data_IF_027493812816
#
_entry.id   IF_027493812816
#
_cell.length_a   1.000
_cell.length_b   1.000
_cell.length_c   1.000
_cell.angle_alpha   90.00
_cell.angle_beta   90.00
_cell.angle_gamma   90.00
#
_symmetry.space_group_name_H-M   'P 1'
#
loop_
_entity.id
_entity.type
_entity.pdbx_description
1 polymer ?
#
# COMPACT_ATOMS: atom_id res chain seq x y z
N UNK A 1 -3.33 -6.90 0.67
CA UNK A 1 -4.35 -7.45 -0.68
C UNK A 1 -5.38 -8.76 -0.01
N UNK A 2 -5.95 -8.21 0.78
CA UNK A 2 -7.73 -8.96 1.25
C UNK A 2 -8.71 -8.06 0.22
N UNK A 3 -8.58 -7.26 -0.35
CA UNK A 3 -9.42 -6.20 -0.76
C UNK A 3 -10.35 -5.62 0.11
N UNK A 4 -9.49 -5.70 1.59
CA UNK A 4 -10.70 -4.55 2.49
C UNK A 4 -10.21 -2.97 2.28
N UNK A 5 -9.19 -2.51 1.84
CA UNK A 5 -8.63 -0.94 1.72
C UNK A 5 -9.52 -0.84 0.44
N UNK A 6 -10.58 -0.04 0.31
CA UNK A 6 -11.25 0.65 -0.84
C UNK A 6 -10.97 2.64 -1.16
N UNK A 7 -10.33 3.04 -0.22
CA UNK A 7 -10.28 4.13 -0.23
C UNK A 7 -8.78 4.78 0.77
N UNK A 8 -8.11 5.75 0.13
CA UNK A 8 -6.94 5.97 0.74
C UNK A 8 -6.89 7.57 0.66
N UNK A 9 -6.46 7.95 2.03
CA UNK A 9 -6.28 9.52 1.50
C UNK A 9 -4.53 9.76 1.65
N UNK A 10 -3.99 10.53 0.05
CA UNK A 10 -3.08 10.31 -0.23
C UNK A 10 -3.18 11.63 -1.38
N UNK A 11 -1.92 12.29 -2.06
CA UNK A 11 -1.57 12.63 -3.15
C UNK A 11 -0.93 11.23 -4.12
N UNK A 12 -1.62 10.98 -5.17
CA UNK A 12 -1.42 10.21 -5.77
C UNK A 12 0.16 10.57 -6.47
N UNK A 13 0.01 12.21 -7.04
CA UNK A 13 1.20 12.30 -7.85
C UNK A 13 2.43 12.30 -6.91
N UNK A 14 2.15 12.57 -5.61
CA UNK A 14 3.15 12.74 -4.65
C UNK A 14 4.18 11.56 -4.67
N UNK A 15 5.94 11.69 -4.19
CA UNK A 15 6.31 10.79 -4.01
C UNK A 15 5.99 10.28 -2.61
N UNK A 16 6.02 8.82 -2.91
CA UNK A 16 5.81 7.57 -1.81
C UNK A 16 7.65 7.13 -1.24
N UNK A 17 7.81 7.97 -0.61
CA UNK A 17 9.20 7.22 0.09
C UNK A 17 9.73 6.82 0.87
N UNK A 18 9.33 5.40 0.27
CA UNK A 18 9.61 3.92 0.96
C UNK A 18 10.90 3.53 0.72
N UNK A 19 11.36 3.12 1.48
CA UNK A 19 12.78 2.40 1.88
C UNK A 19 12.51 0.40 2.01
N UNK A 20 13.12 -0.21 1.74
CA UNK A 20 12.91 -1.65 1.57
C UNK A 20 13.88 -1.84 3.28
N UNK A 21 13.18 -2.56 3.90
CA UNK A 21 13.64 -2.40 5.21
C UNK A 21 15.01 -3.29 5.35
N UNK A 22 15.24 -4.26 4.75
CA UNK A 22 16.70 -4.95 5.14
C UNK A 22 18.00 -3.61 4.21
N UNK A 23 17.69 -3.07 3.16
CA UNK A 23 18.41 -1.75 2.84
C UNK A 23 18.44 -0.74 3.68
N UNK A 24 17.61 -0.89 4.50
CA UNK A 24 17.89 0.40 5.48
C UNK A 24 18.51 0.14 7.11
N UNK A 25 18.44 -1.71 7.25
CA UNK A 25 19.20 -2.18 8.09
C UNK A 25 20.40 -2.03 7.42
N UNK A 26 21.18 -2.39 6.12
CA UNK A 26 22.55 -2.32 5.63
C UNK A 26 22.56 -0.98 5.72
N UNK A 27 22.19 -0.12 5.29
CA UNK A 27 22.60 1.37 5.64
C UNK A 27 22.65 1.87 7.19
N UNK A 28 21.74 1.67 7.93
CA UNK A 28 22.26 1.88 9.56
C UNK A 28 23.30 1.02 10.05
N UNK A 29 23.91 -0.39 9.70
CA UNK A 29 24.86 -0.73 10.03
C UNK A 29 25.97 -0.19 9.08
N UNK A 30 26.36 -0.04 8.07
CA UNK A 30 27.36 0.86 7.39
C UNK A 30 27.19 2.04 7.56
N UNK A 31 26.32 3.06 8.37
CA UNK A 31 26.44 4.41 8.38
C UNK A 31 27.41 4.40 9.94
N UNK A 32 26.59 3.09 10.91
CA UNK A 32 27.57 2.87 12.25
C UNK A 32 28.99 2.77 12.34
N UNK A 33 29.29 1.55 11.00
CA UNK A 33 30.97 1.24 11.01
C UNK A 33 31.62 3.02 10.71
N UNK A 34 30.86 3.09 9.60
CA UNK A 34 31.50 4.93 8.84
C UNK A 34 31.80 5.96 10.01
N UNK A 35 30.85 6.00 11.02
CA UNK A 35 30.80 6.72 11.88
C UNK A 35 32.04 6.57 13.13
N UNK A 36 32.11 4.90 13.65
CA UNK A 36 33.34 4.70 14.37
C UNK A 36 34.56 5.27 13.29
N UNK A 37 34.80 4.83 12.17
CA UNK A 37 36.34 4.95 11.64
C UNK A 37 36.16 6.28 11.13
N UNK A 38 35.75 7.00 10.91
CA UNK A 38 35.70 8.40 9.91
C UNK A 38 35.56 9.24 11.06
N UNK A 39 34.36 9.58 11.75
CA UNK A 39 34.00 10.58 12.48
C UNK A 39 34.57 10.69 13.61
N UNK A 40 34.77 9.47 14.29
CA UNK A 40 35.40 10.02 16.02
C UNK A 40 36.91 10.23 16.10
N UNK A 41 37.61 9.91 14.75
CA UNK A 41 38.72 10.63 14.87
C UNK A 41 39.20 12.08 14.47
N UNK A 42 38.27 12.65 14.55
CA UNK A 42 38.62 14.14 14.16
C UNK A 42 38.31 15.15 15.44
N UNK A 43 38.96 15.81 14.86
CA UNK A 43 39.39 17.08 16.55
C UNK A 43 38.47 17.88 17.36
N UNK A 44 36.87 17.43 15.92
CA UNK A 44 35.70 18.23 16.61
C UNK A 44 34.65 17.93 15.67
N UNK A 45 34.33 16.93 16.51
CA UNK A 45 33.26 16.06 15.17
C UNK A 45 31.91 16.55 15.99
N UNK A 46 31.02 16.96 14.09
CA UNK A 46 29.59 17.21 14.40
C UNK A 46 28.73 15.80 13.68
N UNK A 47 28.19 15.50 14.31
CA UNK A 47 27.47 14.06 14.03
C UNK A 47 27.22 13.59 12.39
N UNK A 48 27.79 12.88 12.00
CA UNK A 48 27.13 13.14 10.57
C UNK A 48 25.23 12.31 10.52
N UNK A 49 24.53 13.09 9.36
CA UNK A 49 23.32 12.69 9.61
C UNK A 49 22.96 11.99 8.45
N UNK A 50 22.65 10.72 8.14
CA UNK A 50 22.73 10.19 7.02
C UNK A 50 21.10 9.92 6.17
N UNK A 51 20.68 10.77 5.57
CA UNK A 51 18.68 10.80 5.38
C UNK A 51 19.25 9.87 4.11
N UNK A 52 18.35 8.54 4.06
CA UNK A 52 18.39 7.34 3.38
C UNK A 52 16.57 7.54 2.82
N UNK A 53 16.89 7.77 1.97
CA UNK A 53 15.19 7.93 1.20
C UNK A 53 15.82 7.73 -0.20
N UNK A 54 14.31 7.49 -0.99
CA UNK A 54 13.79 7.03 -2.57
C UNK A 54 13.61 8.09 -3.45
N UNK A 55 13.37 9.22 -2.70
CA UNK A 55 12.25 10.49 -3.23
C UNK A 55 13.59 10.85 -4.27
N UNK A 56 14.93 11.42 -3.83
CA UNK A 56 16.00 11.54 -4.47
C UNK A 56 16.90 10.81 -5.40
N UNK A 57 16.75 9.31 -5.18
CA UNK A 57 18.12 8.65 -6.50
C UNK A 57 16.82 7.77 -7.43
N UNK A 58 16.10 6.62 -6.62
CA UNK A 58 14.73 6.31 -7.25
C UNK A 58 13.39 5.91 -7.05
N UNK A 59 12.57 7.58 -7.18
CA UNK A 59 11.38 7.83 -7.28
C UNK A 59 10.04 7.20 -7.69
N UNK A 60 9.58 6.56 -6.51
CA UNK A 60 8.10 6.20 -7.39
C UNK A 60 7.26 7.17 -6.42
N UNK A 61 5.83 7.77 -7.27
CA UNK A 61 5.08 8.38 -7.12
C UNK A 61 3.90 6.98 -5.86
N UNK A 62 2.82 7.43 -5.61
CA UNK A 62 2.14 6.83 -4.72
C UNK A 62 1.07 6.43 -6.10
N UNK A 63 0.69 6.39 -6.76
CA UNK A 63 -0.24 5.61 -7.75
C UNK A 63 0.97 4.70 -8.59
N UNK A 64 2.00 5.04 -9.03
CA UNK A 64 2.88 3.80 -9.26
C UNK A 64 3.30 2.87 -9.08
N UNK A 65 3.20 2.95 -7.20
CA UNK A 65 3.18 2.29 -6.16
C UNK A 65 2.08 1.31 -6.29
N UNK A 66 1.04 1.83 -6.08
CA UNK A 66 -0.29 1.60 -6.04
C UNK A 66 -0.51 0.59 -7.67
N UNK A 67 0.07 0.93 -8.44
CA UNK A 67 -0.99 0.58 -10.01
C UNK A 67 0.53 -1.11 -9.55
N UNK A 68 1.38 -0.98 -9.51
CA UNK A 68 2.88 -1.92 -9.79
C UNK A 68 2.60 -2.84 -8.68
N UNK A 69 2.15 -2.87 -7.41
CA UNK A 69 1.28 -3.48 -6.20
C UNK A 69 0.21 -4.39 -6.83
N UNK A 70 -0.73 -3.54 -7.18
CA UNK A 70 -1.75 -4.11 -7.65
C UNK A 70 -1.47 -5.14 -8.99
N UNK A 71 -0.83 -4.80 -9.94
CA UNK A 71 -0.73 -5.77 -10.75
C UNK A 71 0.17 -6.92 -10.13
N UNK A 72 0.76 -6.93 -9.52
CA UNK A 72 1.47 -7.71 -8.62
C UNK A 72 0.43 -8.80 -8.29
N UNK A 73 -0.21 -8.02 -7.24
CA UNK A 73 -1.29 -8.44 -6.58
C UNK A 73 -2.52 -9.56 -7.12
N UNK A 74 -3.17 -8.96 -8.48
CA UNK A 74 -3.93 -9.45 -9.55
C UNK A 74 -3.05 -11.17 -9.83
N UNK A 75 -1.80 -10.88 -10.54
CA UNK A 75 -1.46 -12.54 -10.41
C UNK A 75 -1.26 -13.37 -9.90
N UNK A 76 -1.33 -12.83 -8.77
CA UNK A 76 -1.24 -13.99 -7.52
C UNK A 76 -2.20 -13.21 -5.84
N UNK A 77 -4.07 -13.58 -6.55
CA UNK A 77 -4.50 -13.17 -5.54
C UNK A 77 -4.59 -14.12 -4.52
N UNK A 78 -5.31 -13.41 -3.29
CA UNK A 78 -5.33 -14.23 -2.45
C UNK A 78 -6.33 -15.35 -2.12
N UNK A 79 -6.47 -16.43 -1.44
CA UNK A 79 -7.60 -17.80 -1.11
C UNK A 79 -8.62 -16.69 -0.19
N UNK A 80 -7.84 -15.86 1.04
CA UNK A 80 -8.56 -15.05 1.89
C UNK A 80 -9.24 -13.37 1.44
N UNK A 81 -8.92 -13.25 -0.11
CA UNK A 81 -9.83 -12.13 -0.76
C UNK A 81 -11.38 -12.10 -0.35
N UNK A 82 -11.75 -10.90 0.60
CA UNK A 82 -12.96 -10.52 0.98
C UNK A 82 -13.63 -10.05 -0.62
N UNK A 83 -12.59 -8.83 -0.89
CA UNK A 83 -13.58 -7.95 -1.68
C UNK A 83 -12.25 -8.45 -3.13
N UNK A 84 -12.81 -8.06 -4.45
CA UNK A 84 -11.69 -7.88 -6.27
C UNK A 84 -10.62 -6.92 -5.42
N UNK A 85 -9.58 -6.68 -5.77
CA UNK A 85 -8.40 -5.84 -5.46
C UNK A 85 -9.19 -4.10 -6.54
N UNK A 86 -9.45 -3.43 -6.11
CA UNK A 86 -9.83 -1.57 -6.01
C UNK A 86 -9.93 -1.24 -5.19
N UNK A 87 -9.01 0.03 -4.77
CA UNK A 87 -9.18 1.04 -4.07
C UNK A 87 -8.65 2.08 -4.89
N UNK A 88 -9.28 3.49 -4.49
CA UNK A 88 -9.12 4.63 -4.79
C UNK A 88 -8.28 5.78 -4.04
N UNK A 89 -7.21 6.32 -4.78
CA UNK A 89 -5.89 7.18 -3.87
C UNK A 89 -7.04 8.37 -4.11
N UNK A 90 -7.18 9.43 -2.80
CA UNK A 90 -7.84 10.40 -2.84
C UNK A 90 -7.74 11.84 -2.57
N UNK A 91 -7.22 12.73 -2.69
CA UNK A 91 -6.69 14.11 -2.42
C UNK A 91 -7.88 14.88 -1.37
N UNK A 92 -9.32 14.47 -1.76
CA UNK A 92 -10.09 15.55 -1.03
C UNK A 92 -9.89 14.88 -0.44
N UNK A 93 -10.07 15.53 1.21
CA UNK A 93 -10.63 14.64 2.96
C UNK A 93 -11.55 14.38 2.53
N UNK A 94 -13.22 15.35 2.15
CA UNK A 94 -14.27 15.14 2.33
C UNK A 94 -15.07 14.09 1.37
N UNK A 95 -14.06 14.10 0.57
CA UNK A 95 -14.60 13.06 -0.47
C UNK A 95 -13.75 11.75 0.23
N UNK A 96 -12.94 11.63 0.80
CA UNK A 96 -11.98 10.81 1.75
C UNK A 96 -13.38 10.12 2.48
N UNK A 97 -13.90 10.98 3.19
CA UNK A 97 -14.51 10.83 4.54
C UNK A 97 -16.01 10.25 4.12
N UNK A 98 -16.24 10.29 2.94
CA UNK A 98 -17.43 10.35 2.72
C UNK A 98 -17.62 8.52 1.80
N UNK A 99 -16.14 8.26 0.72
CA UNK A 99 -15.69 6.93 0.68
C UNK A 99 -15.48 5.79 1.93
N UNK A 100 -14.86 6.74 2.71
CA UNK A 100 -14.92 5.20 4.18
C UNK A 100 -16.27 5.31 5.10
N UNK A 101 -16.55 6.36 4.73
CA UNK A 101 -18.60 6.14 5.61
C UNK A 101 -18.62 4.58 4.66
N UNK A 102 -18.92 4.92 3.36
CA UNK A 102 -19.29 3.53 2.67
C UNK A 102 -18.74 2.73 1.97
N UNK A 103 -17.93 3.08 1.93
CA UNK A 103 -16.76 1.57 0.97
C UNK A 103 -15.94 0.90 2.47
N UNK A 104 -15.59 1.18 3.43
CA UNK A 104 -15.42 1.34 5.08
C UNK A 104 -16.07 0.56 5.79
N UNK A 105 -16.66 1.49 6.76
CA UNK A 105 -17.81 1.27 8.24
C UNK A 105 -18.88 0.73 7.70
N UNK A 106 -20.18 1.47 6.53
CA UNK A 106 -20.95 0.90 6.07
C UNK A 106 -21.01 -0.79 5.97
N UNK A 107 -20.10 -1.46 4.64
CA UNK A 107 -20.04 -2.65 4.56
C UNK A 107 -19.47 -3.03 5.98
N UNK A 108 -18.68 -2.52 6.85
CA UNK A 108 -18.17 -3.21 8.37
C UNK A 108 -19.44 -3.92 9.25
N UNK A 109 -20.34 -3.03 9.51
CA UNK A 109 -21.06 -2.96 10.14
C UNK A 109 -22.30 -3.92 10.22
N UNK A 110 -22.49 -4.02 8.94
CA UNK A 110 -23.01 -4.89 8.06
C UNK A 110 -22.24 -6.53 8.46
N UNK A 111 -21.09 -6.88 7.74
CA UNK A 111 -20.21 -7.88 8.16
C UNK A 111 -20.18 -8.42 9.34
N UNK A 112 -19.47 -7.46 10.06
CA UNK A 112 -19.66 -7.53 11.57
C UNK A 112 -21.21 -7.79 12.61
N UNK A 113 -22.11 -7.36 11.94
CA UNK A 113 -23.85 -7.89 12.12
C UNK A 113 -23.96 -8.75 11.62
N UNK A 114 -23.88 -9.67 10.48
CA UNK A 114 -23.75 -10.78 10.33
C UNK A 114 -23.14 -12.04 10.89
N UNK A 115 -21.77 -11.65 10.97
CA UNK A 115 -20.72 -12.69 11.54
C UNK A 115 -21.51 -13.72 12.28
N UNK A 116 -22.02 -13.31 13.94
CA UNK A 116 -22.51 -14.70 14.19
C UNK A 116 -23.38 -15.85 13.79
N UNK A 117 -24.38 -15.37 12.27
CA UNK A 117 -25.22 -16.12 11.75
C UNK A 117 -24.55 -17.07 10.53
N UNK A 118 -23.22 -16.32 10.40
CA UNK A 118 -22.20 -16.94 9.42
C UNK A 118 -21.21 -17.95 10.36
N UNK A 119 -21.13 -17.69 11.61
CA UNK A 119 -19.87 -18.35 12.78
C UNK A 119 -18.53 -17.98 12.25
N UNK A 120 -18.92 -16.35 11.73
CA UNK A 120 -17.71 -16.02 11.42
C UNK A 120 -16.94 -15.10 12.46
N UNK A 121 -15.52 -14.95 13.00
CA UNK A 121 -14.94 -14.38 13.76
C UNK A 121 -14.12 -13.07 13.03
N UNK A 122 -14.22 -13.01 11.65
CA UNK A 122 -14.07 -11.89 11.20
C UNK A 122 -14.46 -10.44 11.98
N UNK A 123 -13.98 -9.16 12.26
CA UNK A 123 -14.65 -8.23 12.64
C UNK A 123 -14.04 -7.25 12.02
N UNK A 124 -14.86 -6.43 11.34
CA UNK A 124 -13.99 -5.15 9.82
C UNK A 124 -13.99 -3.95 10.85
N UNK A 125 -14.47 -3.66 11.82
CA UNK A 125 -14.85 -2.06 12.15
C UNK A 125 -13.84 -2.13 12.77
N UNK A 126 -13.14 -3.06 13.78
CA UNK A 126 -11.84 -2.99 14.92
C UNK A 126 -10.62 -2.65 13.68
N UNK A 127 -10.94 -3.29 12.76
CA UNK A 127 -9.86 -3.47 11.74
C UNK A 127 -9.43 -2.15 10.96
N UNK A 128 -10.43 -1.55 10.25
CA UNK A 128 -10.40 -0.24 9.85
C UNK A 128 -10.24 0.64 11.11
N UNK A 129 -10.82 0.73 12.51
CA UNK A 129 -9.99 2.04 13.47
C UNK A 129 -8.94 1.81 13.61
N UNK A 130 -7.96 0.93 12.89
CA UNK A 130 -6.58 0.22 13.22
C UNK A 130 -6.17 1.10 11.92
N UNK A 131 -6.79 0.86 10.70
CA UNK A 131 -6.00 1.33 9.35
C UNK A 131 -6.11 2.91 9.22
N UNK A 132 -6.86 3.85 10.14
CA UNK A 132 -7.88 4.63 10.14
C UNK A 132 -6.09 5.57 11.28
N UNK A 133 -6.25 4.77 12.57
CA UNK A 133 -4.91 5.04 13.08
C UNK A 133 -3.52 5.18 12.36
N UNK A 134 -3.11 4.04 11.67
CA UNK A 134 -1.85 4.46 10.71
C UNK A 134 -1.99 5.24 9.70
N UNK A 135 -2.99 5.69 9.01
CA UNK A 135 -3.32 6.60 8.20
C UNK A 135 -3.20 7.85 8.42
N UNK A 136 -3.75 8.28 9.38
CA UNK A 136 -3.19 9.72 10.55
C UNK A 136 -2.27 10.08 10.65
N UNK A 137 -1.31 9.10 11.26
CA UNK A 137 -0.07 9.52 11.17
C UNK A 137 1.25 9.61 9.72
N UNK A 138 0.17 8.76 8.72
CA UNK A 138 0.79 8.83 7.53
C UNK A 138 1.21 9.96 6.63
N UNK A 139 -0.30 10.60 7.00
CA UNK A 139 -1.11 11.46 6.03
C UNK A 139 0.25 12.94 5.77
N UNK A 140 0.94 13.14 6.60
CA UNK A 140 1.58 14.42 6.30
C UNK A 140 2.59 13.55 4.89
N UNK A 141 3.26 12.44 5.34
CA UNK A 141 4.17 11.73 3.84
C UNK A 141 3.07 11.00 2.81
N UNK A 142 2.42 11.31 2.98
CA UNK A 142 0.82 10.65 1.51
C UNK A 142 0.54 11.87 1.06
N UNK A 143 0.31 12.85 1.31
CA UNK A 143 0.11 14.50 0.95
C UNK A 143 0.76 15.19 0.25
N UNK A 144 1.95 15.59 1.00
CA UNK A 144 3.00 16.35 1.18
C UNK A 144 4.42 16.13 0.14
N UNK A 145 4.68 16.84 -0.44
CA UNK A 145 6.30 16.39 -1.01
C UNK A 145 7.43 16.75 -0.27
N UNK A 146 8.63 16.22 0.05
CA UNK A 146 9.54 16.44 0.91
C UNK A 146 10.53 16.42 0.09
N UNK A 147 11.67 17.27 -0.07
CA UNK A 147 13.35 17.44 -0.25
C UNK A 147 14.00 17.32 0.90
N UNK A 148 14.69 16.55 0.31
CA UNK A 148 15.57 15.80 0.76
C UNK A 148 17.28 16.05 0.93
N UNK A 149 18.40 16.61 1.35
CA UNK A 149 19.41 16.26 1.15
C UNK A 149 20.02 14.76 1.39
N UNK A 150 20.41 14.25 0.59
CA UNK A 150 21.63 12.84 1.13
C UNK A 150 22.95 12.31 0.68
N UNK A 151 23.52 13.60 0.39
CA UNK A 151 25.21 13.35 -0.04
C UNK A 151 26.06 12.45 1.03
N UNK A 152 25.53 12.16 2.29
CA UNK A 152 26.21 11.72 3.12
C UNK A 152 25.98 10.17 2.72
N UNK A 153 24.78 9.73 2.49
CA UNK A 153 24.86 8.44 2.63
C UNK A 153 25.15 8.03 1.09
N UNK A 154 25.53 9.00 0.37
CA UNK A 154 26.25 8.48 -1.06
C UNK A 154 27.53 8.22 -0.82
N UNK A 155 28.11 9.57 -0.11
CA UNK A 155 30.20 9.56 0.48
C UNK A 155 30.20 8.23 1.06
N UNK A 156 29.07 7.58 2.30
CA UNK A 156 29.10 6.18 2.75
C UNK A 156 29.21 5.25 1.71
N UNK A 157 28.36 5.55 0.92
CA UNK A 157 28.40 3.85 0.35
C UNK A 157 29.41 4.29 -0.93
N UNK A 158 30.37 4.97 -1.21
CA UNK A 158 31.16 5.16 -2.15
C UNK A 158 33.09 4.92 -1.50
N UNK A 159 32.72 4.90 -0.13
CA UNK A 159 33.57 4.60 0.83
C UNK A 159 33.86 3.08 1.03
N UNK A 160 33.16 2.29 0.50
CA UNK A 160 32.87 1.18 1.20
C UNK A 160 33.64 -0.01 -0.25
N UNK A 161 34.66 -1.02 0.10
CA UNK A 161 34.62 -1.88 -1.23
C UNK A 161 33.86 -2.69 -1.91
N UNK A 162 34.21 -3.14 -2.91
CA UNK A 162 33.06 -3.59 -3.67
C UNK A 162 32.49 -5.23 -3.09
N UNK A 163 33.22 -5.20 -2.25
CA UNK A 163 33.01 -6.66 -1.29
C UNK A 163 31.97 -6.25 -0.27
N UNK A 164 32.24 -4.91 0.01
CA UNK A 164 31.44 -4.79 1.41
C UNK A 164 30.25 -4.11 0.67
N UNK A 165 30.06 -3.54 -0.39
CA UNK A 165 28.80 -3.13 -0.99
C UNK A 165 27.81 -4.39 -1.10
N UNK A 166 28.84 -5.78 -1.87
CA UNK A 166 28.31 -6.83 -1.92
C UNK A 166 27.60 -7.27 -0.81
N UNK A 167 28.19 -7.49 0.15
CA UNK A 167 27.57 -8.26 1.65
C UNK A 167 26.18 -7.10 2.43
N UNK A 168 26.43 -5.64 1.90
CA UNK A 168 25.50 -4.74 2.92
C UNK A 168 24.66 -4.06 1.05
N UNK A 169 23.98 -4.61 0.81
CA UNK A 169 23.71 -4.04 -0.04
C UNK A 169 22.72 -2.67 -0.01
N UNK A 170 22.60 -1.11 -0.31
CA UNK A 170 21.82 -0.37 0.22
C UNK A 170 22.04 0.45 -0.53
N UNK A 171 22.43 0.74 -1.86
CA UNK A 171 22.08 1.41 -2.93
C UNK A 171 20.83 1.40 -3.67
N UNK A 172 19.61 2.60 -3.37
CA UNK A 172 18.68 2.46 -3.57
C UNK A 172 18.28 2.73 -5.31
N UNK A 173 19.54 2.94 -5.82
CA UNK A 173 19.10 3.36 -7.23
C UNK A 173 19.32 1.68 -8.15
N UNK A 174 19.84 0.92 -7.40
CA UNK A 174 19.89 -0.04 -7.86
C UNK A 174 18.46 -0.88 -7.89
N UNK A 175 17.57 -0.55 -6.69
CA UNK A 175 16.32 -1.57 -6.68
C UNK A 175 15.17 -1.22 -7.74
N UNK A 176 14.64 -2.39 -8.56
CA UNK A 176 14.13 -2.56 -9.62
C UNK A 176 12.51 -2.57 -8.82
N UNK A 177 11.76 -1.30 -8.75
CA UNK A 177 10.63 -1.54 -7.65
C UNK A 177 9.53 -2.55 -8.32
N UNK A 178 9.45 -2.91 -9.85
CA UNK A 178 8.74 -3.80 -10.11
C UNK A 178 8.90 -4.74 -9.38
N UNK A 179 9.96 -5.90 -9.35
CA UNK A 179 10.64 -6.59 -8.71
C UNK A 179 10.27 -6.84 -7.56
N UNK A 180 10.82 -6.08 -6.84
CA UNK A 180 10.57 -5.20 -4.97
C UNK A 180 9.12 -5.63 -4.91
N UNK A 181 7.99 -4.91 -5.62
CA UNK A 181 6.99 -5.20 -5.66
C UNK A 181 5.77 -6.33 -5.54
N UNK A 182 6.43 -7.19 -6.64
CA UNK A 182 6.38 -8.55 -6.72
C UNK A 182 6.31 -9.09 -5.55
N UNK A 183 7.72 -9.13 -5.24
CA UNK A 183 7.99 -9.94 -3.74
C UNK A 183 7.53 -9.50 -2.55
N UNK A 184 7.26 -8.66 -2.47
CA UNK A 184 6.24 -7.72 -1.47
C UNK A 184 5.42 -8.27 -1.38
N UNK A 185 4.55 -8.43 -2.24
CA UNK A 185 3.42 -8.89 -2.62
C UNK A 185 3.09 -10.51 -2.28
N UNK A 186 4.18 -11.14 -2.69
CA UNK A 186 4.15 -12.38 -2.35
C UNK A 186 4.36 -12.98 -0.78
N UNK A 187 5.44 -12.02 0.36
CA UNK A 187 5.37 -11.43 1.24
C UNK A 187 4.56 -11.32 2.29
N UNK A 188 3.76 -10.51 2.21
CA UNK A 188 1.85 -10.05 2.31
C UNK A 188 1.27 -11.21 2.34
N UNK A 189 1.07 -12.22 1.15
CA UNK A 189 0.78 -13.56 1.35
C UNK A 189 0.74 -14.44 2.20
N UNK A 190 2.29 -14.48 2.26
CA UNK A 190 3.27 -15.63 3.08
C UNK A 190 2.81 -15.30 4.48
N UNK A 191 3.86 -14.18 4.76
CA UNK A 191 3.83 -14.00 6.52
C UNK A 191 2.44 -13.44 6.84
N UNK A 192 1.89 -12.17 6.16
CA UNK A 192 0.87 -11.71 6.99
C UNK A 192 -0.67 -12.44 7.08
N UNK A 193 -0.92 -12.47 5.73
CA UNK A 193 -2.25 -13.58 5.52
C UNK A 193 -1.96 -14.91 5.73
N UNK A 194 -1.00 -15.72 5.27
CA UNK A 194 -0.54 -17.06 6.19
C UNK A 194 -1.58 -17.34 4.52
N UNK A 195 -1.04 -17.31 3.71
CA UNK A 195 -1.51 -17.82 2.76
C UNK A 195 -0.74 -18.56 2.00
N UNK A 196 -0.94 -20.09 1.55
CA UNK A 196 -0.35 -20.68 0.94
C UNK A 196 -0.21 -20.80 -0.57
N UNK A 197 1.06 -20.89 -1.26
CA UNK A 197 1.36 -20.73 -2.83
C UNK A 197 1.43 -21.90 -3.09
N UNK A 198 1.00 -22.93 -2.70
CA UNK A 198 1.08 -24.13 -3.60
C UNK A 198 -0.46 -24.12 -4.44
N UNK A 199 -0.28 -24.98 -5.81
CA UNK A 199 -0.78 -24.68 -7.25
C UNK A 199 -2.17 -24.99 -6.81
N UNK A 200 -2.53 -25.73 -6.03
CA UNK A 200 -4.23 -26.30 -5.35
C UNK A 200 -4.62 -24.53 -5.15
N UNK A 201 -4.04 -24.12 -3.55
CA UNK A 201 -4.60 -23.23 -3.37
C UNK A 201 -4.29 -22.02 -4.17
N UNK A 202 -3.66 -21.51 -5.20
CA UNK A 202 -3.81 -20.35 -6.24
C UNK A 202 -4.54 -20.76 -6.95
N UNK A 203 -5.13 -21.83 -7.90
CA UNK A 203 -6.23 -22.36 -8.50
C UNK A 203 -7.20 -22.17 -8.13
N UNK A 204 -7.53 -22.32 -6.49
CA UNK A 204 -8.56 -21.85 -5.66
C UNK A 204 -8.55 -20.42 -5.76
N UNK A 205 -7.87 -19.75 -5.26
CA UNK A 205 -8.08 -18.34 -4.98
C UNK A 205 -7.96 -17.60 -6.61
N UNK A 206 -7.45 -17.87 -7.43
CA UNK A 206 -7.71 -17.43 -8.72
C UNK A 206 -9.37 -17.49 -9.18
N UNK A 207 -9.75 -18.56 -9.48
CA UNK A 207 -11.18 -18.99 -9.14
C UNK A 207 -12.17 -17.97 -8.54
N UNK A 208 -12.19 -17.99 -6.77
CA UNK A 208 -13.20 -17.18 -6.32
C UNK A 208 -12.87 -15.68 -6.11
N UNK A 209 -11.33 -14.92 -6.32
CA UNK A 209 -11.32 -14.03 -6.84
C UNK A 209 -11.94 -13.71 -8.35
N UNK A 210 -12.21 -14.45 -9.57
CA UNK A 210 -12.72 -14.25 -10.64
C UNK A 210 -14.53 -13.99 -10.37
N UNK A 211 -14.84 -15.04 -9.20
CA UNK A 211 -16.20 -14.57 -9.15
C UNK A 211 -16.59 -13.38 -8.13
N UNK A 212 -15.62 -13.07 -7.23
CA UNK A 212 -15.91 -12.05 -6.79
C UNK A 212 -15.77 -10.55 -7.97
N UNK A 213 -14.95 -10.49 -8.30
CA UNK A 213 -14.63 -9.76 -9.66
C UNK A 213 -16.50 -9.57 -10.21
N UNK A 214 -16.62 -11.00 -10.78
CA UNK A 214 -17.84 -11.12 -11.67
C UNK A 214 -19.00 -10.49 -10.65
N UNK A 215 -18.97 -10.46 -9.51
CA UNK A 215 -20.55 -10.39 -8.33
C UNK A 215 -20.25 -8.65 -8.21
N UNK A 216 -18.94 -7.80 -8.08
CA UNK A 216 -18.62 -6.66 -7.91
C UNK A 216 -19.16 -6.08 -9.25
N UNK A 217 -19.44 -6.18 -10.48
CA UNK A 217 -19.10 -5.67 -11.72
C UNK A 217 -21.00 -5.40 -11.86
N UNK A 218 -21.08 -7.10 -11.68
CA UNK A 218 -23.00 -6.82 -11.42
C UNK A 218 -23.65 -6.34 -10.83
N UNK A 219 -22.77 -6.19 -9.53
CA UNK A 219 -23.55 -5.45 -8.33
C UNK A 219 -23.69 -4.19 -8.76
N UNK A 220 -22.42 -3.28 -9.70
CA UNK A 220 -22.15 -2.20 -9.99
C UNK A 220 -23.31 -1.26 -10.98
N UNK A 221 -23.05 -2.85 -11.53
CA UNK A 221 -24.41 -2.56 -13.56
C UNK A 221 -25.90 -2.85 -12.85
N UNK A 222 -26.13 -3.13 -11.79
CA UNK A 222 -27.49 -2.96 -11.16
C UNK A 222 -27.60 -1.69 -10.32
N UNK A 223 -26.81 -1.55 -9.24
CA UNK A 223 -27.17 -0.40 -9.17
C UNK A 223 -27.45 1.16 -10.15
N UNK A 224 -26.22 1.15 -11.26
CA UNK A 224 -26.22 2.38 -11.91
C UNK A 224 -27.63 1.91 -12.59
N UNK A 225 -28.06 0.78 -13.38
CA UNK A 225 -29.36 0.66 -13.78
C UNK A 225 -30.72 0.74 -12.89
N UNK A 226 -30.46 0.84 -12.13
CA UNK A 226 -31.51 1.44 -10.93
C UNK A 226 -31.66 2.64 -10.55
N UNK A 227 -30.05 3.54 -10.15
CA UNK A 227 -30.55 4.61 -10.12
C UNK A 227 -30.43 5.40 -11.88
N UNK A 228 -30.51 4.85 -12.76
CA UNK A 228 -31.48 5.52 -13.90
C UNK A 228 -32.20 5.44 -14.30
N UNK A 229 -33.21 3.92 -13.54
CA UNK A 229 -34.44 4.04 -13.99
C UNK A 229 -35.35 4.87 -12.76
N UNK A 230 -34.74 5.07 -11.89
CA UNK A 230 -35.28 5.69 -10.78
C UNK A 230 -35.25 7.72 -11.08
N UNK A 231 -34.33 7.97 -11.55
CA UNK A 231 -33.89 9.32 -12.57
C UNK A 231 -34.91 9.24 -13.61
N UNK A 232 -35.35 8.29 -14.47
CA UNK A 232 -36.38 8.39 -15.71
C UNK A 232 -37.25 8.44 -15.08
N UNK A 233 -38.05 7.46 -13.91
CA UNK A 233 -38.97 7.89 -13.47
C UNK A 233 -39.49 9.20 -12.75
N UNK A 234 -38.58 10.29 -11.96
CA UNK A 234 -38.90 11.22 -11.72
C UNK A 234 -39.08 11.98 -12.44
N UNK A 235 -38.21 12.34 -13.42
CA UNK A 235 -38.70 12.99 -14.95
C UNK A 235 -40.03 12.69 -15.03
N UNK A 236 -40.33 11.33 -15.62
CA UNK A 236 -41.96 11.22 -16.41
C UNK A 236 -42.49 11.30 -15.05
N UNK A 237 -42.73 11.26 -13.69
CA UNK A 237 -43.92 11.04 -13.03
C UNK A 237 -44.06 12.87 -12.64
N UNK A 238 -42.75 14.30 -12.35
CA UNK A 238 -42.77 15.26 -12.51
C UNK A 238 -43.10 16.02 -13.83
N UNK A 239 -43.19 15.35 -14.75
CA UNK A 239 -44.00 16.09 -16.28
C UNK A 239 -45.51 15.39 -16.64
N UNK A 240 -45.95 14.70 -15.45
CA UNK A 240 -47.31 14.60 -15.73
C UNK A 240 -48.27 14.48 -14.74
N UNK A 241 -47.53 16.02 -13.74
CA UNK A 241 -48.23 16.66 -12.07
C UNK A 241 -48.46 18.05 -12.77
#
# INVERSE_FOLDING_TARGET
MAGIIRSIYCNPSATADVIPADMAINALVCSAWYSANSYYKKTSPVLPIFNYVSSTDNRITWLEFSNKTFGAATKIPSSKALWWYCYHLVEDKTVYAIQSLFYHYFFAYIVDFCAPLTKSKLRLVPIYQRIDKVMDVLEPFSTNEWSFINENIHTLWDSLSPQEQAKFPFNIRDLDWTKYLETYVKGILVYQLQDKLDPETRKYARRRYKRIQVAHYSIQAFLCLLLLFLFVWTITSSTFL
#
